data_IF_273356750559
#
_entry.id   IF_273356750559
#
_cell.length_a   1.000
_cell.length_b   1.000
_cell.length_c   1.000
_cell.angle_alpha   90.00
_cell.angle_beta   90.00
_cell.angle_gamma   90.00
#
_symmetry.space_group_name_H-M   'P 1'
#
loop_
_entity.id
_entity.type
_entity.pdbx_description
1 polymer ?
#
# COMPACT_ATOMS: atom_id res chain seq x y z
N UNK A 1 -12.79 24.73 -41.32
CA UNK A 1 -13.12 23.28 -40.32
C UNK A 1 -12.49 22.30 -40.26
N UNK A 2 -11.27 22.02 -41.20
CA UNK A 2 -10.56 21.10 -41.79
C UNK A 2 -9.26 21.31 -39.92
N UNK A 3 -9.01 22.72 -39.77
CA UNK A 3 -7.96 22.93 -38.61
C UNK A 3 -8.62 22.73 -37.19
N UNK A 4 -10.13 23.05 -37.14
CA UNK A 4 -10.74 22.29 -35.84
C UNK A 4 -10.59 21.14 -35.38
N UNK A 5 -11.11 19.85 -36.85
CA UNK A 5 -10.82 18.48 -35.89
C UNK A 5 -9.66 18.36 -35.48
N UNK A 6 -8.50 19.38 -36.10
CA UNK A 6 -7.20 18.47 -35.79
C UNK A 6 -6.76 19.08 -34.26
N UNK A 7 -7.43 20.05 -34.08
CA UNK A 7 -7.39 20.35 -32.46
C UNK A 7 -7.96 19.38 -31.19
N UNK A 8 -8.94 19.17 -31.81
CA UNK A 8 -10.18 18.54 -31.13
C UNK A 8 -9.41 16.77 -30.67
N UNK A 9 -8.91 16.38 -31.74
CA UNK A 9 -7.48 15.11 -31.94
C UNK A 9 -6.33 15.20 -30.70
N UNK A 10 -6.03 16.22 -30.56
CA UNK A 10 -4.83 16.76 -29.80
C UNK A 10 -5.06 16.54 -27.98
N UNK A 11 -6.79 16.98 -28.00
CA UNK A 11 -6.96 16.89 -26.68
C UNK A 11 -7.88 15.28 -26.27
N UNK A 12 -7.85 14.60 -27.12
CA UNK A 12 -8.21 12.77 -26.57
C UNK A 12 -6.94 12.79 -26.34
N UNK A 13 -5.81 12.72 -26.46
CA UNK A 13 -4.45 12.04 -26.36
C UNK A 13 -4.00 12.41 -24.39
N UNK A 14 -4.01 13.31 -23.97
CA UNK A 14 -3.77 14.03 -22.93
C UNK A 14 -4.80 13.89 -21.83
N UNK A 15 -5.73 13.42 -22.20
CA UNK A 15 -7.06 12.42 -21.36
C UNK A 15 -6.18 11.59 -20.20
N UNK A 16 -5.96 11.40 -19.53
CA UNK A 16 -6.00 10.98 -18.42
C UNK A 16 -4.35 9.37 -18.17
N UNK A 17 -3.19 9.99 -18.77
CA UNK A 17 -2.75 9.77 -17.74
C UNK A 17 -2.97 8.90 -16.73
N UNK A 18 -3.76 7.98 -16.09
CA UNK A 18 -3.76 7.38 -14.77
C UNK A 18 -2.76 7.08 -13.84
N UNK A 19 -2.30 8.48 -13.05
CA UNK A 19 -1.46 8.17 -12.24
C UNK A 19 -2.47 7.81 -11.20
N UNK A 20 -2.72 6.01 -11.44
CA UNK A 20 -3.10 5.27 -10.17
C UNK A 20 -2.77 5.88 -8.31
N UNK A 21 -2.93 5.76 -7.79
CA UNK A 21 -2.52 6.04 -6.61
C UNK A 21 -1.71 4.89 -6.14
N UNK A 22 -0.30 5.14 -6.48
CA UNK A 22 0.40 4.59 -5.90
C UNK A 22 1.09 3.17 -7.31
N UNK A 23 0.65 3.66 -8.64
CA UNK A 23 0.65 2.76 -9.35
C UNK A 23 2.21 2.45 -9.44
N UNK A 24 2.97 3.21 -8.88
CA UNK A 24 4.47 3.05 -9.59
C UNK A 24 5.17 1.55 -8.76
N UNK A 25 4.44 1.02 -7.83
CA UNK A 25 4.54 0.00 -7.59
C UNK A 25 4.12 -1.40 -8.16
N UNK A 26 3.68 -1.34 -9.31
CA UNK A 26 3.43 -2.39 -10.29
C UNK A 26 4.04 -2.59 -11.14
N UNK A 27 5.47 -2.22 -11.17
CA UNK A 27 6.71 -1.49 -12.17
C UNK A 27 7.95 -2.58 -10.92
N UNK A 28 7.91 -2.30 -9.76
CA UNK A 28 8.77 -2.64 -8.56
C UNK A 28 9.18 -4.19 -8.79
N UNK A 29 10.10 -5.14 -9.38
CA UNK A 29 10.60 -6.03 -8.92
C UNK A 29 9.30 -7.34 -9.61
N UNK A 30 8.87 -6.76 -10.63
CA UNK A 30 7.61 -7.09 -11.18
C UNK A 30 7.39 -9.26 -11.12
N UNK A 31 9.06 -9.68 -11.82
CA UNK A 31 8.74 -11.20 -11.56
C UNK A 31 8.30 -11.47 -10.53
N UNK A 32 8.71 -10.78 -9.20
CA UNK A 32 8.73 -11.32 -7.91
C UNK A 32 6.97 -11.29 -6.97
N UNK A 33 6.55 -10.52 -7.92
CA UNK A 33 4.86 -10.50 -7.95
C UNK A 33 4.32 -12.25 -7.55
N UNK A 34 3.74 -11.95 -6.09
CA UNK A 34 3.24 -13.45 -6.20
C UNK A 34 1.47 -12.88 -5.77
N UNK A 35 0.83 -11.70 -5.66
CA UNK A 35 -0.34 -11.59 -5.59
C UNK A 35 -0.43 -9.74 -5.18
N UNK A 36 -1.51 -9.48 -5.83
CA UNK A 36 -2.43 -8.45 -6.09
C UNK A 36 -3.51 -8.41 -6.38
N UNK A 37 -4.16 -6.90 -5.47
CA UNK A 37 -5.80 -6.59 -5.63
C UNK A 37 -5.00 -5.19 -5.38
N UNK A 38 -5.98 -4.83 -6.47
CA UNK A 38 -6.37 -2.90 -6.85
C UNK A 38 -7.57 -2.63 -6.93
N UNK A 39 -8.19 -2.34 -5.93
CA UNK A 39 -9.41 -2.09 -5.90
C UNK A 39 -9.47 -0.45 -6.10
N UNK A 40 -10.19 0.14 -7.37
CA UNK A 40 -10.49 1.34 -8.00
C UNK A 40 -11.84 1.72 -8.20
N UNK A 41 -12.29 2.22 -6.98
CA UNK A 41 -13.63 2.69 -6.79
C UNK A 41 -14.18 4.19 -7.27
N UNK A 42 -15.18 4.53 -7.37
CA UNK A 42 -15.14 6.06 -7.60
C UNK A 42 -15.00 7.27 -6.17
N UNK A 43 -15.16 6.35 -5.01
CA UNK A 43 -14.84 7.23 -3.54
C UNK A 43 -13.83 6.63 -3.17
N UNK A 44 -12.83 5.74 -3.59
CA UNK A 44 -11.95 5.66 -2.75
C UNK A 44 -10.72 4.18 -3.38
N UNK A 45 -10.59 3.33 -3.38
CA UNK A 45 -9.36 2.18 -3.20
C UNK A 45 -8.35 1.56 -2.14
N UNK A 46 -7.69 0.45 -2.71
CA UNK A 46 -6.84 0.23 -1.86
C UNK A 46 -5.94 -0.87 -3.08
N UNK A 47 -4.56 -0.91 -2.94
CA UNK A 47 -3.28 -1.29 -4.02
C UNK A 47 -2.84 -2.77 -2.86
N UNK A 48 -2.99 -3.38 -3.20
CA UNK A 48 -2.25 -4.30 -1.90
C UNK A 48 -1.17 -5.85 -3.31
N UNK A 49 0.24 -5.50 -2.91
CA UNK A 49 0.92 -5.97 -3.83
C UNK A 49 1.60 -6.66 -2.99
N UNK A 50 2.08 -8.44 -3.08
CA UNK A 50 2.97 -9.07 -2.60
C UNK A 50 4.26 -9.44 -3.59
N UNK A 51 4.90 -9.26 -3.17
CA UNK A 51 6.44 -10.09 -3.42
C UNK A 51 7.19 -11.15 -2.75
N UNK A 52 7.56 -12.29 -3.28
CA UNK A 52 8.56 -13.39 -3.00
C UNK A 52 9.47 -13.33 -3.28
N UNK A 53 10.79 -13.37 -3.14
CA UNK A 53 12.03 -13.42 -3.40
C UNK A 53 12.79 -14.34 -3.23
N UNK A 54 12.43 -15.62 -3.57
CA UNK A 54 13.39 -16.96 -3.13
C UNK A 54 15.09 -17.20 -3.80
N UNK A 55 15.25 -16.30 -4.66
CA UNK A 55 16.22 -16.66 -5.29
C UNK A 55 17.38 -15.77 -5.50
N UNK A 56 16.95 -14.94 -5.00
CA UNK A 56 17.30 -13.07 -4.80
C UNK A 56 18.27 -12.81 -4.05
N UNK A 57 19.03 -11.45 -3.85
CA UNK A 57 19.45 -10.79 -2.78
C UNK A 57 18.01 -10.54 -1.81
N UNK A 58 17.11 -10.87 -1.81
CA UNK A 58 16.13 -10.08 -1.04
C UNK A 58 15.98 -8.85 -1.35
N UNK A 59 14.81 -7.73 -1.10
CA UNK A 59 14.47 -6.80 -0.92
C UNK A 59 15.20 -6.16 0.64
N UNK A 60 15.42 -4.44 -0.11
CA UNK A 60 16.84 -3.59 0.56
C UNK A 60 15.43 -2.39 0.71
N UNK A 61 15.24 -2.56 2.18
CA UNK A 61 14.74 -1.47 2.85
C UNK A 61 15.34 0.10 1.91
N UNK A 62 16.70 0.50 1.72
CA UNK A 62 17.03 1.59 1.29
C UNK A 62 16.77 2.26 0.53
N UNK A 63 16.09 0.96 -0.74
CA UNK A 63 16.33 0.86 -2.19
C UNK A 63 14.68 0.86 -1.90
N UNK A 64 14.23 -0.06 -1.48
CA UNK A 64 12.44 0.74 -1.05
C UNK A 64 12.00 1.77 -0.40
N UNK A 65 13.05 2.40 0.82
CA UNK A 65 12.18 4.13 0.80
C UNK A 65 12.77 5.07 0.03
N UNK A 66 13.58 4.91 -0.88
CA UNK A 66 14.00 5.65 -1.71
C UNK A 66 13.44 5.95 -3.30
N UNK A 67 12.81 4.64 -3.46
CA UNK A 67 11.60 4.34 -4.48
C UNK A 67 10.24 5.36 -3.88
N UNK A 68 10.20 4.88 -2.51
CA UNK A 68 8.99 5.21 -2.02
C UNK A 68 9.05 7.05 -1.95
N UNK A 69 10.33 7.60 -1.94
CA UNK A 69 10.61 8.97 -1.62
C UNK A 69 10.61 9.50 -2.87
N UNK A 70 10.83 9.13 -3.99
CA UNK A 70 10.99 9.43 -5.73
C UNK A 70 9.47 9.93 -6.03
N UNK A 71 8.50 8.83 -5.29
CA UNK A 71 7.12 8.87 -5.68
C UNK A 71 6.35 9.68 -4.63
N UNK A 72 6.66 10.24 -3.87
CA UNK A 72 6.22 10.80 -2.89
C UNK A 72 5.70 10.59 -1.28
N UNK A 73 6.03 9.48 -1.20
CA UNK A 73 5.79 8.55 0.11
C UNK A 73 7.05 8.74 1.07
N UNK A 74 6.49 9.42 2.09
CA UNK A 74 7.39 10.10 2.94
C UNK A 74 7.22 9.06 4.20
N UNK A 75 8.11 8.81 5.07
CA UNK A 75 8.10 7.56 5.78
C UNK A 75 8.11 8.50 7.03
N UNK A 76 7.24 7.75 8.19
CA UNK A 76 6.99 7.94 9.69
C UNK A 76 7.57 7.39 10.51
N UNK A 77 7.28 6.45 10.63
CA UNK A 77 7.57 5.60 11.53
C UNK A 77 8.27 3.91 11.23
N UNK A 78 8.13 2.96 11.94
CA UNK A 78 8.37 1.65 11.51
C UNK A 78 7.90 0.52 13.10
N UNK A 79 7.77 -0.36 12.83
CA UNK A 79 7.49 -1.31 14.01
C UNK A 79 7.54 -2.41 13.86
N UNK A 80 8.31 -2.94 14.62
CA UNK A 80 8.78 -4.92 14.18
C UNK A 80 7.79 -5.50 15.02
N UNK A 81 7.16 -6.65 14.66
CA UNK A 81 6.21 -7.69 14.94
C UNK A 81 7.24 -8.75 14.86
N UNK A 82 6.81 -9.64 15.95
CA UNK A 82 7.21 -11.05 16.30
C UNK A 82 6.10 -12.13 15.83
N UNK A 83 6.76 -12.87 14.60
CA UNK A 83 5.61 -14.05 14.59
C UNK A 83 4.53 -14.52 15.60
N UNK A 84 5.26 -14.71 16.91
CA UNK A 84 4.33 -15.28 18.13
C UNK A 84 3.09 -14.51 18.47
N UNK A 85 3.24 -13.11 18.11
CA UNK A 85 2.44 -12.43 18.34
C UNK A 85 1.37 -12.10 17.31
N UNK A 86 1.50 -12.69 15.95
CA UNK A 86 0.66 -12.63 14.76
C UNK A 86 -0.76 -13.60 15.28
N UNK A 87 -0.67 -14.45 16.09
CA UNK A 87 -1.39 -15.85 16.32
C UNK A 87 -2.99 -15.28 15.93
N UNK A 88 -3.17 -13.87 16.41
CA UNK A 88 -4.21 -13.33 16.92
C UNK A 88 -4.80 -12.64 15.76
N UNK A 89 -4.13 -12.46 15.03
CA UNK A 89 -4.33 -11.94 13.73
C UNK A 89 -4.69 -12.32 12.56
N UNK A 90 -5.90 -13.04 12.96
CA UNK A 90 -6.35 -13.92 11.58
C UNK A 90 -8.42 -14.24 11.78
N UNK A 91 -8.74 -13.87 11.27
CA UNK A 91 -10.39 -13.67 10.63
C UNK A 91 -10.68 -14.65 9.99
N UNK A 92 -11.73 -15.18 10.39
CA UNK A 92 -12.31 -16.95 9.85
C UNK A 92 -11.03 -18.05 9.44
N UNK A 93 -10.14 -17.71 10.03
CA UNK A 93 -8.83 -18.67 9.68
C UNK A 93 -7.79 -18.26 8.48
N UNK A 94 -8.23 -16.94 8.18
CA UNK A 94 -7.00 -16.16 6.90
C UNK A 94 -6.38 -15.46 7.98
N UNK A 95 -5.06 -15.48 7.24
CA UNK A 95 -3.76 -13.90 8.28
C UNK A 95 -4.51 -13.08 8.06
N UNK A 96 -4.53 -12.27 8.67
CA UNK A 96 -5.22 -10.48 8.57
C UNK A 96 -3.81 -9.26 9.18
N UNK A 97 -4.05 -8.19 8.88
CA UNK A 97 -3.51 -6.99 9.39
C UNK A 97 -4.22 -6.41 9.08
N UNK A 98 -4.29 -5.50 10.73
CA UNK A 98 -5.02 -4.26 10.93
C UNK A 98 -3.77 -3.08 10.38
N UNK A 99 -4.05 -2.07 9.44
CA UNK A 99 -2.89 -0.94 9.82
C UNK A 99 -4.02 0.10 9.85
N UNK A 100 -3.26 0.32 11.30
CA UNK A 100 -3.51 1.84 11.72
C UNK A 100 -3.44 3.02 11.13
N UNK A 101 -4.87 3.74 10.78
CA UNK A 101 -4.49 4.88 9.66
C UNK A 101 -4.40 6.26 10.78
N UNK A 102 -4.71 5.68 12.20
CA UNK A 102 -4.18 7.07 13.37
C UNK A 102 -4.18 6.34 14.49
N UNK A 103 -3.21 6.73 15.64
CA UNK A 103 -2.87 6.73 16.84
C UNK A 103 -2.38 5.05 16.73
N UNK A 104 -1.23 5.22 17.01
CA UNK A 104 -0.66 4.08 17.02
C UNK A 104 -0.15 3.17 18.63
N UNK A 105 -1.46 2.89 19.17
CA UNK A 105 -1.78 2.32 20.38
C UNK A 105 -2.00 0.66 19.96
N UNK A 106 -0.35 0.12 19.88
CA UNK A 106 -0.61 -1.22 20.11
C UNK A 106 -1.74 -2.60 20.42
N UNK A 107 -2.72 -1.85 20.97
CA UNK A 107 -3.32 -2.36 22.14
C UNK A 107 -4.79 -2.17 21.94
N UNK A 108 -5.57 -1.85 20.65
CA UNK A 108 -7.07 -1.59 20.53
C UNK A 108 -6.91 -2.30 19.35
N UNK A 109 -7.69 -3.73 19.14
CA UNK A 109 -8.91 -3.42 17.75
C UNK A 109 -9.89 -2.03 17.42
N UNK A 110 -9.12 -0.66 17.38
CA UNK A 110 -9.53 0.18 16.68
C UNK A 110 -10.63 -0.48 15.26
N UNK A 111 -11.96 -0.57 15.55
CA UNK A 111 -13.21 -1.14 14.63
C UNK A 111 -13.32 -0.59 13.69
N UNK A 112 -12.59 0.52 13.19
CA UNK A 112 -12.80 1.34 12.14
C UNK A 112 -12.05 1.49 10.74
N UNK A 113 -10.79 0.36 10.66
CA UNK A 113 -10.47 -0.29 9.62
C UNK A 113 -10.62 -1.89 8.91
N UNK A 114 -10.86 -1.53 8.42
CA UNK A 114 -10.96 -3.25 7.19
C UNK A 114 -10.21 -3.79 7.16
N UNK A 115 -10.14 -5.46 8.01
CA UNK A 115 -8.70 -5.92 7.85
C UNK A 115 -8.55 -6.30 6.43
N UNK A 116 -7.17 -6.64 6.30
CA UNK A 116 -6.28 -6.88 4.91
C UNK A 116 -6.21 -7.76 4.84
N UNK A 117 -5.73 -8.57 3.89
CA UNK A 117 -4.40 -9.65 3.80
C UNK A 117 -3.46 -10.06 3.88
N UNK A 118 -3.05 -10.22 4.85
CA UNK A 118 -1.21 -11.04 5.07
C UNK A 118 -0.71 -12.07 4.81
N UNK A 119 0.09 -11.75 3.94
CA UNK A 119 1.04 -13.49 3.08
C UNK A 119 2.05 -13.82 3.97
N UNK A 120 2.85 -12.64 4.67
CA UNK A 120 3.87 -12.71 5.59
C UNK A 120 4.30 -13.53 6.74
N UNK A 121 3.95 -14.43 7.04
CA UNK A 121 3.41 -15.59 8.46
C UNK A 121 4.65 -15.43 9.28
N UNK A 122 5.84 -14.08 9.21
CA UNK A 122 7.17 -14.41 10.16
C UNK A 122 7.17 -13.17 10.37
N UNK A 123 8.16 -12.80 11.11
CA UNK A 123 8.91 -11.82 11.74
C UNK A 123 9.28 -10.74 10.47
N UNK A 124 8.49 -9.70 10.99
CA UNK A 124 8.73 -8.72 10.08
C UNK A 124 8.07 -6.94 10.62
N UNK A 125 9.05 -6.40 9.53
CA UNK A 125 8.40 -4.57 10.35
C UNK A 125 8.03 -4.24 9.37
N UNK A 126 6.45 -3.36 9.93
CA UNK A 126 5.78 -2.49 8.93
C UNK A 126 6.62 -1.13 9.11
N UNK A 127 6.20 -0.61 8.07
CA UNK A 127 6.31 0.62 7.91
C UNK A 127 5.42 1.65 7.55
N UNK A 128 5.43 2.85 7.88
CA UNK A 128 4.32 3.38 8.10
C UNK A 128 4.71 4.98 7.01
N UNK A 129 4.37 5.35 5.92
CA UNK A 129 4.25 6.20 5.21
C UNK A 129 3.50 7.22 5.13
N UNK A 130 3.75 8.19 5.21
CA UNK A 130 2.90 9.71 4.41
C UNK A 130 2.81 9.42 2.70
N UNK A 131 1.82 9.89 2.42
CA UNK A 131 1.52 9.55 1.17
C UNK A 131 0.63 11.32 0.30
N UNK A 132 0.21 11.44 -0.71
CA UNK A 132 0.07 12.94 -1.49
C UNK A 132 -1.52 12.09 -1.20
N UNK A 133 -2.35 11.44 -0.75
CA UNK A 133 -3.59 10.62 -1.03
C UNK A 133 -4.20 10.59 0.15
N UNK A 134 -5.63 10.73 0.32
CA UNK A 134 -6.05 10.95 2.10
C UNK A 134 -6.79 9.73 2.11
N UNK A 135 -7.16 9.41 3.12
CA UNK A 135 -8.07 8.53 3.76
C UNK A 135 -8.86 8.92 4.49
N UNK A 136 -10.15 9.12 4.26
CA UNK A 136 -11.46 9.48 5.24
C UNK A 136 -12.01 8.23 5.95
N UNK A 137 -12.64 8.67 6.96
CA UNK A 137 -12.99 7.79 8.31
C UNK A 137 -14.63 7.67 7.83
N UNK A 138 -15.18 6.79 7.02
CA UNK A 138 -16.78 6.82 6.80
C UNK A 138 -17.40 7.19 7.63
N UNK A 139 -17.98 8.15 7.54
CA UNK A 139 -19.68 8.88 8.13
C UNK A 139 -18.87 10.22 8.81
N UNK A 140 -17.90 10.69 8.63
CA UNK A 140 -16.78 11.52 9.62
C UNK A 140 -15.95 12.45 8.35
N UNK A 141 -15.75 13.98 8.56
CA UNK A 141 -15.01 14.98 8.15
C UNK A 141 -13.55 14.57 8.49
N UNK A 142 -12.99 13.14 9.29
CA UNK A 142 -11.73 13.14 9.71
C UNK A 142 -11.13 12.78 8.68
N UNK A 143 -9.83 12.90 7.49
CA UNK A 143 -8.86 12.54 7.04
C UNK A 143 -7.67 12.27 7.48
N UNK A 144 -6.59 11.58 6.84
CA UNK A 144 -5.33 11.37 6.95
C UNK A 144 -4.13 11.30 5.64
N UNK A 145 -3.43 11.32 5.64
CA UNK A 145 -2.50 10.93 4.46
C UNK A 145 -1.18 9.92 5.10
N UNK A 146 -1.67 9.60 6.19
CA UNK A 146 -0.82 8.34 6.64
C UNK A 146 -1.20 7.06 6.53
N UNK A 147 -1.24 6.74 5.05
CA UNK A 147 -2.19 5.31 4.46
C UNK A 147 -0.95 4.74 3.77
N UNK A 148 0.08 4.52 3.44
CA UNK A 148 0.91 3.87 2.72
C UNK A 148 2.08 2.79 3.96
N UNK A 149 1.72 1.92 3.65
CA UNK A 149 2.54 1.02 4.64
C UNK A 149 2.99 -0.21 3.43
N UNK A 150 4.03 -0.61 4.07
CA UNK A 150 5.23 -1.63 3.74
C UNK A 150 5.04 -2.75 4.91
N UNK A 151 5.01 -3.86 4.50
CA UNK A 151 5.87 -5.34 5.28
C UNK A 151 6.59 -4.92 4.58
N UNK A 152 7.71 -5.66 5.58
CA UNK A 152 9.39 -6.56 5.55
C UNK A 152 9.41 -7.61 6.30
N UNK A 153 9.83 -8.84 5.67
CA UNK A 153 10.32 -10.09 6.56
C UNK A 153 11.44 -9.48 7.26
N UNK A 154 12.14 -9.98 8.12
CA UNK A 154 13.27 -9.99 8.54
C UNK A 154 14.02 -10.48 8.01
N UNK A 155 14.51 -11.38 7.01
CA UNK A 155 14.69 -11.92 5.96
C UNK A 155 14.53 -11.34 4.90
N UNK A 156 14.66 -10.35 4.69
CA UNK A 156 14.30 -9.76 3.30
C UNK A 156 13.75 -10.43 2.11
N UNK A 157 12.98 -11.94 2.44
CA UNK A 157 12.33 -12.79 1.21
C UNK A 157 11.07 -12.04 0.76
N UNK A 158 10.60 -11.37 1.62
CA UNK A 158 9.11 -10.99 1.64
C UNK A 158 8.99 -9.64 2.03
N UNK A 159 8.43 -8.78 0.76
CA UNK A 159 7.30 -7.88 1.27
C UNK A 159 6.11 -7.55 0.64
N UNK A 160 5.37 -6.81 1.27
CA UNK A 160 3.94 -6.65 1.01
C UNK A 160 3.74 -5.17 0.86
N UNK A 161 3.02 -4.35 0.03
CA UNK A 161 2.55 -3.07 0.25
C UNK A 161 0.87 -2.91 0.20
N UNK A 162 0.59 -1.80 1.25
CA UNK A 162 -0.66 -1.68 1.23
C UNK A 162 -0.79 0.15 1.19
N UNK A 163 -2.15 0.62 0.20
CA UNK A 163 -1.71 2.05 0.03
C UNK A 163 -3.85 1.92 -0.15
N UNK A 164 -4.05 2.54 1.00
CA UNK A 164 -5.24 3.01 0.70
C UNK A 164 -6.10 4.12 0.55
N UNK A 165 -6.62 5.01 -0.21
CA UNK A 165 -7.34 6.56 -0.38
C UNK A 165 -9.24 6.76 -0.24
N UNK A 166 -9.47 7.42 -0.06
CA UNK A 166 -10.89 7.74 -0.19
C UNK A 166 -11.63 7.63 0.82
N UNK A 167 -12.60 7.68 0.93
CA UNK A 167 -13.77 6.78 1.80
C UNK A 167 -13.62 5.48 2.05
#
# INVERSE_FOLDING_TARGET
MKNLLILVIILTFLSCSKTTPSGFWLNYETDSITEKQNDQGPFGGTLIINWINDKGAGFNIKTITELATRNDWKLIDSTAYKKSKLTDMTEFGNSIINLPLKNFKSELKDSNTKPLPRWINKDFTLYRFKTKWHIFESGTDNSTSENGFILLSFDNKAMTVYHLWGE
#
